data_IF_993301240072
#
_entry.id   IF_993301240072
#
_cell.length_a   1.000
_cell.length_b   1.000
_cell.length_c   1.000
_cell.angle_alpha   90.00
_cell.angle_beta   90.00
_cell.angle_gamma   90.00
#
_symmetry.space_group_name_H-M   'P 1'
#
loop_
_entity.id
_entity.type
_entity.pdbx_description
1 polymer ?
#
# COMPACT_ATOMS: atom_id res chain seq x y z
N UNK A 1 -23.20 -4.25 -11.19
CA UNK A 1 -22.53 -5.02 -12.45
C UNK A 1 -22.85 -6.56 -11.74
N UNK A 2 -23.63 -7.50 -12.22
CA UNK A 2 -24.12 -8.53 -11.41
C UNK A 2 -22.90 -9.85 -11.26
N UNK A 3 -21.39 -9.40 -11.43
CA UNK A 3 -20.24 -10.67 -10.80
C UNK A 3 -19.24 -9.61 -10.74
N UNK A 4 -19.02 -8.85 -9.39
CA UNK A 4 -18.03 -8.07 -8.96
C UNK A 4 -17.00 -8.77 -8.93
N UNK A 5 -17.02 -10.00 -8.50
CA UNK A 5 -15.94 -11.50 -9.03
C UNK A 5 -15.16 -11.53 -10.03
N UNK A 6 -16.14 -11.53 -11.03
CA UNK A 6 -15.27 -12.02 -12.38
C UNK A 6 -14.59 -10.60 -12.96
N UNK A 7 -15.40 -9.63 -12.43
CA UNK A 7 -14.78 -8.11 -13.29
C UNK A 7 -13.16 -8.01 -12.34
N UNK A 8 -12.95 -8.06 -10.69
CA UNK A 8 -11.51 -7.97 -10.22
C UNK A 8 -10.86 -9.00 -11.11
N UNK A 9 -11.39 -10.85 -10.90
CA UNK A 9 -10.03 -11.78 -11.25
C UNK A 9 -9.87 -11.24 -12.81
N UNK A 10 -10.94 -10.67 -13.70
CA UNK A 10 -10.49 -10.58 -15.04
C UNK A 10 -9.45 -9.27 -15.00
N UNK A 11 -9.65 -8.08 -14.13
CA UNK A 11 -8.40 -6.99 -14.27
C UNK A 11 -7.25 -7.40 -13.79
N UNK A 12 -7.26 -8.07 -12.73
CA UNK A 12 -6.20 -8.47 -11.94
C UNK A 12 -5.05 -9.53 -12.58
N UNK A 13 -6.23 -10.65 -12.67
CA UNK A 13 -5.54 -11.65 -13.35
C UNK A 13 -4.92 -11.70 -14.78
N UNK A 14 -5.83 -11.07 -15.69
CA UNK A 14 -4.97 -10.54 -16.85
C UNK A 14 -4.19 -10.00 -17.52
N UNK A 15 -3.74 -9.09 -16.96
CA UNK A 15 -2.25 -8.14 -16.73
C UNK A 15 -1.02 -8.89 -16.03
N UNK A 16 -1.47 -10.08 -14.85
CA UNK A 16 -0.56 -10.64 -14.19
C UNK A 16 -0.27 -11.86 -14.43
N UNK A 17 -1.54 -12.25 -15.55
CA UNK A 17 -1.20 -13.79 -16.69
C UNK A 17 -0.36 -12.91 -18.05
N UNK A 18 -0.35 -11.99 -18.70
CA UNK A 18 0.34 -11.37 -19.58
C UNK A 18 1.60 -10.76 -19.24
N UNK A 19 2.33 -10.75 -17.82
CA UNK A 19 3.30 -10.17 -17.23
C UNK A 19 4.04 -11.70 -17.12
N UNK A 20 3.33 -13.00 -16.78
CA UNK A 20 3.92 -13.63 -16.38
C UNK A 20 4.29 -14.66 -17.76
N UNK A 21 3.42 -14.29 -18.64
CA UNK A 21 3.84 -14.87 -19.91
C UNK A 21 5.39 -14.45 -20.72
N UNK A 22 5.10 -13.14 -20.52
CA UNK A 22 6.23 -12.11 -20.85
C UNK A 22 7.51 -12.74 -20.03
N UNK A 23 7.43 -12.84 -19.34
CA UNK A 23 8.50 -13.45 -18.34
C UNK A 23 8.83 -14.41 -18.84
N UNK A 24 8.15 -16.17 -18.82
CA UNK A 24 8.67 -16.64 -19.78
C UNK A 24 9.07 -16.83 -21.00
N UNK A 25 8.50 -16.08 -22.08
CA UNK A 25 9.21 -15.96 -23.38
C UNK A 25 10.49 -15.29 -23.47
N UNK A 26 10.41 -14.53 -22.19
CA UNK A 26 12.38 -13.41 -22.07
C UNK A 26 13.20 -14.31 -21.26
N UNK A 27 12.78 -15.57 -20.82
CA UNK A 27 14.17 -16.47 -20.09
C UNK A 27 15.05 -16.74 -21.13
N UNK A 28 14.53 -17.66 -22.11
CA UNK A 28 15.29 -17.89 -23.13
C UNK A 28 16.18 -17.07 -23.79
N UNK A 29 15.88 -15.84 -23.44
CA UNK A 29 16.50 -14.87 -24.67
C UNK A 29 17.60 -14.12 -23.75
N UNK A 30 18.81 -13.86 -24.42
CA UNK A 30 20.17 -13.45 -23.69
C UNK A 30 20.29 -13.80 -22.28
N UNK A 31 19.72 -14.97 -21.90
CA UNK A 31 19.99 -15.74 -20.44
C UNK A 31 19.12 -14.94 -19.48
N UNK A 32 17.96 -14.48 -19.93
CA UNK A 32 17.24 -13.16 -19.33
C UNK A 32 17.52 -12.31 -18.57
N UNK A 33 18.59 -12.01 -19.12
CA UNK A 33 19.28 -10.78 -19.03
C UNK A 33 18.24 -9.45 -19.33
N UNK A 34 17.22 -9.73 -20.25
CA UNK A 34 15.97 -8.54 -20.78
C UNK A 34 15.10 -8.71 -19.82
N UNK A 35 14.97 -9.71 -18.96
CA UNK A 35 14.12 -9.46 -17.67
C UNK A 35 14.05 -8.23 -16.72
N UNK A 36 15.61 -8.51 -16.05
CA UNK A 36 16.15 -7.60 -15.65
C UNK A 36 15.27 -5.69 -15.56
N UNK A 37 15.33 -5.75 -16.61
CA UNK A 37 14.45 -4.02 -17.03
C UNK A 37 12.84 -4.41 -16.69
N UNK A 38 12.83 -5.49 -16.96
CA UNK A 38 11.29 -5.66 -16.98
C UNK A 38 10.85 -5.80 -15.30
N UNK A 39 11.46 -6.38 -14.23
CA UNK A 39 11.05 -6.43 -13.03
C UNK A 39 11.33 -4.65 -12.38
N UNK A 40 12.33 -4.25 -12.87
CA UNK A 40 12.62 -3.15 -12.53
C UNK A 40 11.20 -1.99 -12.87
N UNK A 41 10.47 -2.16 -14.53
CA UNK A 41 9.75 -1.47 -14.69
C UNK A 41 8.50 -1.57 -13.50
N UNK A 42 8.05 -3.09 -13.65
CA UNK A 42 7.22 -3.47 -12.39
C UNK A 42 7.74 -3.12 -11.29
N UNK A 43 8.61 -2.95 -10.80
CA UNK A 43 8.39 -2.06 -8.58
C UNK A 43 8.01 -0.87 -9.22
N UNK A 44 9.21 -0.20 -10.14
CA UNK A 44 8.41 1.30 -10.26
C UNK A 44 7.02 1.46 -10.61
N UNK A 45 6.46 0.70 -11.44
CA UNK A 45 5.32 0.69 -11.41
C UNK A 45 4.07 0.55 -10.09
N UNK A 46 4.35 -0.65 -9.75
CA UNK A 46 4.30 -1.23 -8.10
C UNK A 46 4.27 0.17 -7.19
N UNK A 47 5.54 0.43 -6.98
CA UNK A 47 5.40 1.59 -5.70
C UNK A 47 4.16 2.40 -6.11
N UNK A 48 3.41 2.53 -6.76
CA UNK A 48 2.96 3.61 -6.84
C UNK A 48 2.98 4.82 -6.63
N UNK A 49 3.39 5.46 -7.87
CA UNK A 49 3.71 7.19 -7.85
C UNK A 49 2.23 8.06 -7.18
N UNK A 50 2.39 7.50 -6.25
CA UNK A 50 1.11 8.66 -5.27
C UNK A 50 2.33 9.92 -4.91
N UNK A 51 1.72 10.98 -5.14
CA UNK A 51 2.45 12.40 -4.88
C UNK A 51 1.99 12.09 -3.18
N UNK A 52 2.22 11.63 -2.44
CA UNK A 52 2.31 11.44 -1.18
C UNK A 52 3.24 12.56 -0.33
N UNK A 53 4.47 13.01 -1.07
CA UNK A 53 4.92 14.36 -0.73
C UNK A 53 4.53 15.94 -0.91
N UNK A 54 3.64 15.54 -2.01
CA UNK A 54 3.29 17.06 -2.54
C UNK A 54 2.06 17.16 -1.97
N UNK A 55 1.68 15.81 -1.52
CA UNK A 55 -0.38 16.42 -0.95
C UNK A 55 -0.10 16.80 0.43
N UNK A 56 1.30 16.57 1.06
CA UNK A 56 1.39 17.26 2.52
C UNK A 56 2.12 18.30 2.56
N UNK A 57 2.61 18.93 1.49
CA UNK A 57 3.22 20.01 1.70
C UNK A 57 1.93 21.61 1.90
N UNK A 58 1.07 21.58 1.71
CA UNK A 58 0.00 22.94 2.28
C UNK A 58 -0.35 22.31 3.55
N UNK A 59 -0.22 21.34 3.98
CA UNK A 59 -0.97 20.81 5.40
C UNK A 59 0.82 21.01 6.10
N UNK A 60 1.68 20.93 5.63
CA UNK A 60 2.86 21.48 6.54
C UNK A 60 3.07 22.53 6.74
N UNK A 61 3.10 23.52 5.37
CA UNK A 61 3.06 24.97 5.70
C UNK A 61 1.68 25.62 6.54
N UNK A 62 1.34 25.01 6.74
CA UNK A 62 -0.52 25.52 7.66
C UNK A 62 -0.04 25.10 8.73
N UNK A 63 0.64 23.97 9.31
CA UNK A 63 1.16 23.65 10.17
C UNK A 63 2.25 24.24 11.09
N UNK A 64 3.19 24.98 10.11
CA UNK A 64 4.62 26.08 10.36
C UNK A 64 3.96 26.78 10.90
N UNK A 65 2.91 27.32 10.10
CA UNK A 65 2.56 28.40 10.72
C UNK A 65 1.46 29.04 12.23
N UNK A 66 1.56 27.56 12.70
CA UNK A 66 0.33 27.04 13.67
C UNK A 66 -1.18 27.57 13.71
N UNK A 67 -1.23 27.83 12.47
CA UNK A 67 -2.91 27.79 11.60
C UNK A 67 -3.38 25.99 12.11
N UNK A 68 -3.81 25.79 13.20
CA UNK A 68 -4.59 25.09 13.16
C UNK A 68 -5.71 24.43 12.51
N UNK A 69 -6.68 25.57 12.30
CA UNK A 69 -8.00 25.98 11.68
C UNK A 69 -7.70 25.31 10.02
N UNK A 70 -6.22 26.18 9.47
CA UNK A 70 -5.94 26.12 7.76
C UNK A 70 -5.30 24.39 8.05
N UNK A 71 -4.92 23.74 8.92
CA UNK A 71 -4.04 22.54 8.85
C UNK A 71 -4.99 21.83 8.83
N UNK A 72 -6.05 21.75 9.65
CA UNK A 72 -7.43 20.82 9.72
C UNK A 72 -8.30 20.91 8.51
N UNK A 73 -8.25 22.47 7.69
CA UNK A 73 -9.12 22.22 6.54
C UNK A 73 -8.68 21.80 5.77
N UNK A 74 -7.17 21.60 5.57
CA UNK A 74 -5.91 21.01 4.14
C UNK A 74 -6.01 19.73 4.63
N UNK A 75 -5.98 18.60 5.69
CA UNK A 75 -5.92 17.44 6.17
C UNK A 75 -7.55 17.19 5.52
N UNK A 76 -8.26 17.54 5.60
CA UNK A 76 -9.90 17.06 5.76
C UNK A 76 -9.74 17.10 4.18
N UNK A 77 -9.17 17.74 3.33
CA UNK A 77 -9.80 18.44 2.09
C UNK A 77 -8.39 16.90 1.22
N UNK A 78 -7.49 16.99 1.39
CA UNK A 78 -6.34 16.22 0.26
C UNK A 78 -6.37 14.37 1.43
N UNK A 79 -6.44 14.36 2.85
CA UNK A 79 -6.22 12.91 3.32
C UNK A 79 -7.85 12.91 3.98
N UNK A 80 -8.72 13.39 3.65
CA UNK A 80 -10.15 13.00 4.34
C UNK A 80 -10.18 12.73 6.25
N UNK A 81 -9.13 13.62 6.94
CA UNK A 81 -8.79 13.45 8.29
C UNK A 81 -9.78 14.60 8.56
N UNK A 82 -10.31 14.16 9.71
CA UNK A 82 -10.66 14.89 10.66
C UNK A 82 -10.37 14.70 12.22
N UNK A 83 -10.23 16.07 12.87
CA UNK A 83 -9.44 15.79 14.24
C UNK A 83 -10.10 17.23 14.58
N UNK A 84 -10.01 16.99 16.25
CA UNK A 84 -10.84 18.48 17.32
C UNK A 84 -9.80 18.71 18.01
N UNK A 85 -8.37 18.99 17.92
CA UNK A 85 -7.49 18.95 18.22
C UNK A 85 -6.35 18.77 17.55
N UNK A 86 -5.26 19.76 17.43
CA UNK A 86 -4.04 19.69 16.57
C UNK A 86 -3.32 18.64 17.17
N UNK A 87 -2.97 17.93 18.04
CA UNK A 87 -2.32 16.69 18.63
C UNK A 87 -2.66 15.56 17.77
N UNK A 88 -4.17 15.14 17.98
CA UNK A 88 -4.83 14.63 17.72
C UNK A 88 -4.80 14.69 15.49
N UNK A 89 -4.95 15.70 15.07
CA UNK A 89 -4.96 15.73 13.64
C UNK A 89 -3.29 15.44 13.47
N UNK A 90 -2.17 15.78 14.27
CA UNK A 90 -0.99 14.94 13.86
C UNK A 90 -1.02 13.44 14.16
N UNK A 91 -1.36 12.82 15.11
CA UNK A 91 -1.20 11.83 14.95
C UNK A 91 -1.83 11.05 14.12
N UNK A 92 -3.11 11.14 13.50
CA UNK A 92 -3.83 10.85 12.30
C UNK A 92 -3.06 10.83 11.04
N UNK A 93 -2.89 12.07 10.91
CA UNK A 93 -1.61 12.56 9.89
C UNK A 93 -0.41 11.68 9.18
N UNK A 94 0.41 11.44 10.67
CA UNK A 94 1.59 10.34 11.05
C UNK A 94 1.01 9.54 10.80
N UNK A 95 -0.04 8.30 11.48
CA UNK A 95 -0.91 7.40 10.94
C UNK A 95 -1.22 6.96 9.68
N UNK A 96 -1.58 8.36 8.96
CA UNK A 96 -2.10 7.77 7.61
C UNK A 96 -0.93 7.73 6.80
N UNK A 97 0.40 8.61 7.03
CA UNK A 97 1.66 8.22 6.32
C UNK A 97 2.45 7.34 6.29
N UNK A 98 2.47 6.73 7.48
CA UNK A 98 2.70 5.52 8.33
C UNK A 98 2.19 4.42 7.23
N UNK A 99 0.88 4.59 7.34
CA UNK A 99 0.26 2.81 6.19
C UNK A 99 0.28 3.30 4.94
N UNK A 100 0.17 4.19 4.41
CA UNK A 100 1.10 4.88 3.28
C UNK A 100 2.44 4.59 2.63
N UNK A 101 3.14 4.71 3.03
CA UNK A 101 4.12 4.18 3.03
C UNK A 101 4.80 2.73 2.71
N UNK A 102 4.00 2.07 3.90
CA UNK A 102 4.17 0.91 4.64
C UNK A 102 3.55 0.13 2.84
N UNK A 103 1.94 0.05 2.43
CA UNK A 103 1.63 0.85 1.52
C UNK A 103 2.24 0.12 0.01
N UNK A 104 2.60 1.57 0.04
CA UNK A 104 3.76 1.82 -1.42
C UNK A 104 5.34 1.03 -1.30
N UNK A 105 5.70 1.38 -0.32
CA UNK A 105 7.19 0.60 -0.56
C UNK A 105 7.21 -0.51 0.65
N UNK A 106 6.95 -1.11 1.44
CA UNK A 106 7.63 -2.07 2.10
C UNK A 106 6.86 -3.45 1.74
N UNK A 107 5.13 -3.47 1.54
CA UNK A 107 4.27 -4.61 0.69
C UNK A 107 4.57 -4.97 -0.39
N UNK A 108 4.95 -3.74 -1.34
CA UNK A 108 5.29 -4.01 -2.67
C UNK A 108 7.02 -4.42 -3.05
N UNK A 109 7.95 -4.01 -2.00
CA UNK A 109 9.30 -4.89 -2.06
C UNK A 109 9.43 -5.54 -1.37
N UNK A 110 8.51 -6.23 -0.14
CA UNK A 110 8.47 -7.57 0.10
C UNK A 110 7.94 -8.38 -0.56
N UNK A 111 6.47 -8.59 -1.20
CA UNK A 111 5.65 -9.31 -2.45
C UNK A 111 6.65 -9.41 -3.55
N UNK A 112 7.29 -8.73 -3.93
CA UNK A 112 8.32 -8.72 -5.05
C UNK A 112 9.62 -9.48 -4.84
N UNK A 113 10.10 -9.41 -3.50
CA UNK A 113 11.24 -10.40 -3.36
C UNK A 113 10.33 -11.82 -2.83
N UNK A 114 9.37 -11.81 -2.14
CA UNK A 114 9.46 -13.43 -1.52
C UNK A 114 8.30 -13.83 -3.01
N UNK A 115 7.82 -13.45 -3.96
CA UNK A 115 6.73 -14.10 -4.87
C UNK A 115 7.31 -13.32 -6.12
N UNK A 116 8.12 -12.27 -6.01
CA UNK A 116 7.95 -12.02 -7.79
C UNK A 116 7.56 -10.83 -8.47
N UNK A 117 7.82 -10.19 -9.30
CA UNK A 117 6.83 -8.97 -9.85
C UNK A 117 5.67 -9.40 -9.97
N UNK A 118 5.32 -10.48 -10.53
CA UNK A 118 4.22 -11.06 -10.75
C UNK A 118 3.16 -10.30 -9.53
N UNK A 119 3.40 -11.06 -8.07
CA UNK A 119 3.12 -10.44 -7.07
C UNK A 119 2.84 -9.21 -6.50
N UNK A 120 3.81 -8.32 -7.03
CA UNK A 120 4.12 -6.79 -6.46
C UNK A 120 3.07 -5.94 -7.41
N UNK A 121 2.64 -6.41 -8.99
CA UNK A 121 2.10 -5.95 -9.63
C UNK A 121 0.31 -6.68 -9.28
N UNK A 122 -0.05 -7.68 -8.68
CA UNK A 122 -1.50 -8.12 -8.67
C UNK A 122 -1.41 -7.32 -6.95
N UNK A 123 -0.74 -6.90 -6.07
CA UNK A 123 -0.68 -5.77 -5.49
C UNK A 123 -1.56 -4.53 -5.41
N UNK A 124 -0.44 -4.15 -6.29
CA UNK A 124 -0.90 -2.76 -7.02
C UNK A 124 -2.25 -3.01 -7.67
N UNK A 125 -2.97 -3.91 -8.11
CA UNK A 125 -4.12 -3.77 -9.05
C UNK A 125 -5.04 -4.15 -8.05
N UNK A 126 -4.90 -4.41 -6.98
CA UNK A 126 -5.69 -4.78 -6.00
C UNK A 126 -6.00 -3.21 -5.50
N UNK A 127 -4.92 -2.82 -4.82
CA UNK A 127 -4.94 -1.18 -4.04
C UNK A 127 -5.74 -0.01 -5.15
N UNK A 128 -5.44 -0.44 -6.34
CA UNK A 128 -6.53 0.33 -7.52
C UNK A 128 -7.70 0.23 -7.24
N UNK A 129 -8.09 -1.01 -7.26
CA UNK A 129 -9.37 -1.82 -7.47
C UNK A 129 -10.22 -1.77 -6.32
N UNK A 130 -9.64 -1.23 -5.07
CA UNK A 130 -9.76 -0.72 -3.82
C UNK A 130 -10.15 0.80 -4.06
N UNK A 131 -9.40 1.64 -4.60
CA UNK A 131 -9.59 2.82 -4.33
C UNK A 131 -10.30 3.74 -5.48
N UNK A 132 -10.51 2.50 -6.71
CA UNK A 132 -11.24 3.68 -7.94
C UNK A 132 -12.50 2.66 -8.22
N UNK A 133 -12.45 1.82 -7.64
CA UNK A 133 -14.07 1.61 -7.67
C UNK A 133 -15.23 1.91 -6.92
N UNK A 134 -16.30 1.77 -8.41
CA UNK A 134 -17.65 2.66 -7.82
C UNK A 134 -18.60 1.59 -7.20
N UNK A 135 -17.84 0.67 -7.68
CA UNK A 135 -18.92 -0.82 -6.83
C UNK A 135 -18.26 -1.12 -5.72
N UNK A 136 -18.99 -0.97 -4.19
CA UNK A 136 -18.84 -1.43 -2.91
C UNK A 136 -18.33 -2.40 -2.86
N UNK A 137 -19.29 -3.48 -3.44
CA UNK A 137 -18.93 -5.15 -3.39
C UNK A 137 -17.53 -5.47 -3.95
N UNK A 138 -17.37 -4.55 -4.66
CA UNK A 138 -15.65 -5.11 -5.11
C UNK A 138 -14.90 -4.55 -4.55
N UNK A 139 -14.94 -2.91 -4.14
CA UNK A 139 -13.94 -2.68 -3.43
C UNK A 139 -13.44 -3.24 -1.75
N UNK A 140 -14.92 -3.74 -1.57
CA UNK A 140 -14.75 -4.36 -0.63
C UNK A 140 -13.42 -6.09 -0.24
N UNK A 141 -14.01 -6.82 -1.67
CA UNK A 141 -13.34 -7.84 -1.82
C UNK A 141 -11.63 -7.88 -2.47
N UNK A 142 -11.85 -6.67 -2.73
CA UNK A 142 -9.87 -6.17 -3.64
C UNK A 142 -9.36 -6.22 -1.78
N UNK A 143 -9.97 -5.38 -0.74
CA UNK A 143 -9.51 -4.83 0.28
C UNK A 143 -9.23 -6.25 0.96
N UNK A 144 -10.29 -7.17 1.08
CA UNK A 144 -10.11 -8.02 2.18
C UNK A 144 -8.73 -9.17 1.11
N UNK A 145 -8.22 -9.18 -0.04
CA UNK A 145 -7.33 -9.83 -0.51
C UNK A 145 -5.74 -9.01 -0.51
N UNK A 146 -6.26 -7.71 -0.06
CA UNK A 146 -5.12 -7.15 -0.34
C UNK A 146 -4.49 -7.11 1.54
N UNK A 147 -5.85 -7.40 2.35
CA UNK A 147 -5.17 -7.31 3.63
C UNK A 147 -4.97 -9.13 3.69
N UNK A 148 -5.04 -9.84 3.29
CA UNK A 148 -4.21 -11.18 3.32
C UNK A 148 -3.10 -11.30 2.92
N UNK A 149 -2.73 -10.29 1.87
CA UNK A 149 -1.22 -10.15 1.35
C UNK A 149 -0.81 -9.42 2.12
N UNK A 150 -1.02 -8.30 3.31
CA UNK A 150 -0.62 -7.53 4.39
C UNK A 150 -0.18 -8.13 5.71
N UNK A 151 -1.37 -9.18 5.72
CA UNK A 151 -1.07 -9.94 7.10
C UNK A 151 0.40 -10.20 7.46
N UNK A 152 1.14 -11.05 6.81
CA UNK A 152 2.36 -10.87 7.15
C UNK A 152 3.40 -9.78 7.15
N UNK A 153 3.58 -9.19 6.11
CA UNK A 153 4.45 -8.44 5.93
C UNK A 153 4.29 -6.86 6.90
N UNK A 154 3.30 -6.61 7.45
CA UNK A 154 2.86 -5.65 8.58
C UNK A 154 3.22 -6.03 10.03
N UNK A 155 2.69 -7.37 10.11
CA UNK A 155 3.41 -8.33 11.38
C UNK A 155 4.79 -8.38 11.27
N UNK A 156 5.29 -8.53 10.14
CA UNK A 156 7.26 -8.56 10.31
C UNK A 156 8.00 -7.59 10.51
N UNK A 157 6.64 -6.25 9.59
CA UNK A 157 7.62 -5.18 9.66
C UNK A 157 7.55 -4.48 11.22
N UNK A 158 6.07 -4.90 11.60
CA UNK A 158 6.26 -4.35 13.34
C UNK A 158 7.20 -4.88 14.25
N UNK A 159 7.24 -6.37 13.92
CA UNK A 159 8.27 -7.26 15.19
C UNK A 159 9.72 -6.41 14.65
N UNK A 160 10.30 -5.96 13.54
CA UNK A 160 11.38 -5.32 13.06
C UNK A 160 11.07 -4.23 13.73
N UNK A 161 10.22 -3.55 14.10
CA UNK A 161 10.13 -2.38 14.90
C UNK A 161 10.44 -2.11 16.46
N UNK A 162 9.54 -3.07 16.63
CA UNK A 162 9.54 -3.66 18.35
C UNK A 162 11.12 -4.15 18.42
N UNK A 163 11.69 -4.89 17.28
CA UNK A 163 12.82 -5.11 18.24
C UNK A 163 14.17 -4.27 17.93
N UNK A 164 14.02 -3.34 17.18
CA UNK A 164 14.71 -2.33 17.00
C UNK A 164 14.92 -0.64 18.08
N UNK A 165 13.33 -0.40 18.62
CA UNK A 165 13.19 0.28 19.34
C UNK A 165 12.80 -0.60 20.90
N UNK A 166 11.45 -0.41 20.88
CA UNK A 166 11.16 -0.58 22.52
C UNK A 166 10.12 -1.96 22.26
N UNK A 167 10.67 -3.30 22.40
CA UNK A 167 10.23 -4.22 21.97
C UNK A 167 8.83 -5.04 23.11
N UNK A 168 9.33 -4.40 24.28
CA UNK A 168 7.85 -4.65 25.76
C UNK A 168 7.04 -3.68 25.39
N UNK A 169 7.32 -2.53 24.49
CA UNK A 169 6.05 -1.78 24.13
C UNK A 169 5.26 -2.16 23.31
N UNK A 170 6.11 -2.30 22.34
CA UNK A 170 5.30 -2.82 21.04
C UNK A 170 4.58 -4.24 21.06
N UNK A 171 5.31 -5.37 21.71
CA UNK A 171 5.23 -6.72 22.08
C UNK A 171 3.38 -6.38 22.75
N UNK A 172 3.85 -5.94 23.42
CA UNK A 172 2.55 -5.32 23.88
C UNK A 172 1.02 -5.73 23.57
N UNK A 173 1.12 -4.48 22.95
CA UNK A 173 0.25 -4.17 21.94
C UNK A 173 0.26 -4.82 20.90
N UNK A 174 0.70 -5.80 19.93
CA UNK A 174 1.01 -6.62 19.31
C UNK A 174 -0.01 -8.06 19.22
N UNK A 175 0.73 -8.46 20.53
CA UNK A 175 0.18 -9.46 21.27
C UNK A 175 -1.21 -9.70 21.15
N UNK A 176 -2.58 -8.55 21.35
CA UNK A 176 -3.66 -8.19 21.45
C UNK A 176 -4.14 -9.11 20.03
N UNK A 177 -3.03 -8.25 18.84
CA UNK A 177 -3.81 -7.90 17.30
C UNK A 177 -3.31 -8.98 16.60
N UNK A 178 -2.50 -9.90 17.03
CA UNK A 178 -1.45 -11.04 16.63
C UNK A 178 -2.12 -11.40 16.28
N UNK A 179 -3.30 -12.66 16.40
CA UNK A 179 -4.12 -13.26 16.39
C UNK A 179 -5.79 -12.66 15.50
N UNK A 180 -6.18 -11.25 15.35
CA UNK A 180 -7.11 -10.58 14.93
C UNK A 180 -6.70 -11.21 13.21
N UNK A 181 -7.82 -11.25 12.58
CA UNK A 181 -7.85 -12.01 11.06
C UNK A 181 -9.27 -10.68 10.54
#
# INVERSE_FOLDING_TARGET
>A
AKRPWLVLTILVLLPVALLALLLVVLEPVAYGLLALPVHLLVVIYALGRGDLLGGLGPFRDAWRREDLQAAAHVAKRDLDICADSGEQLLDQVQGHLLWQAYQCFFAVIFSHFVLGPVAALAYRLLALAEENSQNPALAERAGQLRHAFDWVPVRLLAASFALVGNFVAVSRVMLHDLLNW
#
